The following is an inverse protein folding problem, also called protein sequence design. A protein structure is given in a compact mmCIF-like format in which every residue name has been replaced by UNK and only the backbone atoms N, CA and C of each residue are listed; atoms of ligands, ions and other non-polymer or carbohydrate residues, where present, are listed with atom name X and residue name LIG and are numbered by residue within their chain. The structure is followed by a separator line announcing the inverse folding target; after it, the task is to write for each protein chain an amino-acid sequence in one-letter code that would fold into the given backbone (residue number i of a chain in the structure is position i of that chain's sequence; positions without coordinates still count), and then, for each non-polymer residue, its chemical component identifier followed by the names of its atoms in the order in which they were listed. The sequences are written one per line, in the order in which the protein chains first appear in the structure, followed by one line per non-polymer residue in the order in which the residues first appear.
data_IF_916782818779
#
_entry.id   IF_916782818779
#
_cell.length_a   1.000
_cell.length_b   1.000
_cell.length_c   1.000
_cell.angle_alpha   90.00
_cell.angle_beta   90.00
_cell.angle_gamma   90.00
#
_symmetry.space_group_name_H-M   'P 1'
#
loop_
_entity.id
_entity.type
_entity.pdbx_description
1 polymer ?
#
# COMPACT_ATOMS: atom_id res chain seq x y z
N UNK A 1 9.14 -19.99 7.92
CA UNK A 1 8.67 -18.57 8.46
C UNK A 1 8.95 -17.30 7.52
N UNK A 2 7.96 -16.82 6.96
CA UNK A 2 8.00 -15.30 6.11
C UNK A 2 9.21 -14.65 6.63
N UNK A 3 9.66 -13.44 6.16
CA UNK A 3 10.55 -12.51 6.73
C UNK A 3 9.72 -11.20 6.36
N UNK A 4 9.15 -10.02 7.01
CA UNK A 4 9.42 -8.55 6.67
C UNK A 4 10.12 -7.89 7.43
N UNK A 5 10.33 -7.18 6.06
CA UNK A 5 12.34 -5.77 6.74
C UNK A 5 11.27 -4.59 5.74
N UNK A 6 11.34 -3.51 6.04
CA UNK A 6 11.42 -2.19 5.96
C UNK A 6 12.59 -2.13 4.86
N UNK A 7 12.43 -0.90 3.84
CA UNK A 7 13.15 -0.45 3.41
C UNK A 7 14.87 -0.15 3.66
N UNK A 8 14.99 0.10 4.59
CA UNK A 8 16.50 0.59 5.08
C UNK A 8 16.93 -0.43 5.92
N UNK A 9 16.23 -1.66 6.27
CA UNK A 9 16.11 -3.21 6.91
C UNK A 9 16.14 -3.11 8.29
N UNK A 10 16.30 -1.74 9.03
CA UNK A 10 16.29 -1.32 10.70
C UNK A 10 15.11 -2.59 11.25
N UNK A 11 13.79 -1.93 10.56
CA UNK A 11 12.66 -2.48 11.04
C UNK A 11 12.54 -4.29 10.68
N UNK A 12 12.77 -4.71 11.25
CA UNK A 12 12.40 -6.41 11.10
C UNK A 12 10.69 -7.19 11.52
N UNK A 13 10.34 -8.36 10.82
CA UNK A 13 9.58 -8.68 11.50
C UNK A 13 9.09 -10.43 11.03
N UNK A 14 9.56 -11.35 11.80
CA UNK A 14 8.38 -12.65 11.70
C UNK A 14 7.32 -12.78 11.34
N UNK A 15 6.75 -12.90 10.27
CA UNK A 15 5.26 -13.20 10.14
C UNK A 15 4.98 -14.75 9.59
N UNK A 16 3.91 -14.87 9.52
CA UNK A 16 3.26 -15.96 9.54
C UNK A 16 3.22 -16.21 8.00
N UNK A 17 2.56 -15.15 7.32
CA UNK A 17 2.50 -15.21 5.58
C UNK A 17 2.02 -13.51 5.36
N UNK A 18 2.72 -13.33 3.82
CA UNK A 18 2.87 -11.69 3.54
C UNK A 18 1.85 -12.58 2.44
N UNK A 19 0.53 -11.91 1.93
CA UNK A 19 -0.61 -12.14 1.24
C UNK A 19 -0.02 -10.79 0.58
N UNK A 20 -0.41 -11.44 -0.78
CA UNK A 20 -0.21 -10.33 -2.19
C UNK A 20 -2.01 -9.56 -2.68
N UNK A 21 -2.06 -8.97 -2.65
CA UNK A 21 -3.80 -8.64 -3.12
C UNK A 21 -3.23 -7.67 -4.81
N UNK A 22 -3.94 -7.82 -5.64
CA UNK A 22 -4.31 -7.00 -7.31
C UNK A 22 -5.46 -6.91 -7.25
N UNK A 23 -6.92 -6.74 -6.61
CA UNK A 23 -8.34 -6.99 -6.52
C UNK A 23 -8.80 -6.63 -4.46
N UNK A 24 -9.86 -5.97 -4.99
CA UNK A 24 -10.90 -5.95 -3.74
C UNK A 24 -11.20 -7.10 -3.28
N UNK A 25 -10.93 -7.57 -4.10
CA UNK A 25 -12.01 -8.79 -4.07
C UNK A 25 -10.75 -9.99 -3.32
N UNK A 26 -9.37 -9.87 -3.74
CA UNK A 26 -8.10 -10.78 -2.89
C UNK A 26 -8.23 -10.30 -1.17
N UNK A 27 -8.46 -9.27 -1.38
CA UNK A 27 -8.27 -8.13 0.17
C UNK A 27 -9.47 -8.89 0.81
N UNK A 28 -10.85 -9.01 0.21
CA UNK A 28 -11.77 -9.55 1.49
C UNK A 28 -11.60 -10.73 1.55
N UNK A 29 -11.36 -12.03 0.67
CA UNK A 29 -11.04 -13.03 0.69
C UNK A 29 -9.60 -13.39 1.69
N UNK A 30 -8.43 -12.37 2.03
CA UNK A 30 -7.75 -12.70 2.88
C UNK A 30 -8.45 -12.09 4.51
N UNK A 31 -9.00 -10.97 4.06
CA UNK A 31 -9.77 -10.53 5.74
C UNK A 31 -10.63 -11.35 5.95
N UNK A 32 -11.69 -12.23 5.14
CA UNK A 32 -12.57 -13.25 5.36
C UNK A 32 -11.78 -14.70 5.83
N UNK A 33 -10.65 -14.48 5.48
CA UNK A 33 -9.51 -16.45 6.00
C UNK A 33 -9.56 -15.69 7.25
N UNK A 34 -8.88 -14.63 7.64
CA UNK A 34 -7.95 -14.50 8.63
C UNK A 34 -9.33 -14.34 9.84
N UNK A 35 -10.48 -13.71 9.66
CA UNK A 35 -11.65 -13.96 10.93
C UNK A 35 -11.59 -15.08 11.06
N UNK A 36 -11.33 -16.40 10.58
CA UNK A 36 -11.82 -17.91 11.05
C UNK A 36 -10.90 -18.01 11.84
N UNK A 37 -9.49 -17.16 12.07
CA UNK A 37 -8.97 -17.18 13.28
C UNK A 37 -8.56 -16.54 13.91
N UNK A 38 -9.45 -15.75 15.34
CA UNK A 38 -9.34 -14.68 16.03
C UNK A 38 -8.09 -14.87 16.39
N UNK A 39 -7.94 -13.56 16.92
CA UNK A 39 -6.20 -13.00 17.62
C UNK A 39 -5.10 -12.84 16.80
N UNK A 40 -5.41 -13.06 15.30
CA UNK A 40 -4.49 -13.02 14.46
C UNK A 40 -3.70 -11.15 13.88
N UNK A 41 -2.65 -10.79 14.04
CA UNK A 41 -2.87 -9.33 13.51
C UNK A 41 -2.63 -8.91 11.97
N UNK A 42 -3.23 -8.31 11.09
CA UNK A 42 -2.84 -7.77 9.79
C UNK A 42 -2.59 -6.69 9.70
N UNK A 43 -1.78 -6.63 9.00
CA UNK A 43 -1.11 -4.90 8.52
C UNK A 43 -0.70 -4.82 7.37
N UNK A 44 -0.92 -3.63 6.89
CA UNK A 44 -0.59 -3.36 5.33
C UNK A 44 0.68 -2.87 5.44
N UNK A 45 2.18 -3.49 4.80
CA UNK A 45 3.40 -3.19 4.56
C UNK A 45 3.29 -1.08 3.96
N UNK A 46 2.58 -1.12 3.01
CA UNK A 46 2.65 -0.26 1.72
C UNK A 46 4.49 -0.35 1.15
N UNK A 47 4.52 0.68 0.31
CA UNK A 47 6.07 0.54 0.12
C UNK A 47 7.18 0.23 1.24
N UNK A 48 7.05 -0.07 2.48
CA UNK A 48 8.07 -0.44 3.43
C UNK A 48 9.01 0.80 3.62
N UNK A 49 8.63 1.95 3.54
CA UNK A 49 9.65 3.12 3.54
C UNK A 49 9.20 3.59 5.06
N UNK A 50 8.52 3.47 5.92
CA UNK A 50 8.26 3.97 7.26
C UNK A 50 9.58 3.48 8.27
N UNK A 51 10.12 4.29 9.30
CA UNK A 51 10.79 3.94 9.86
C UNK A 51 10.26 3.72 11.25
N UNK A 52 8.92 4.02 11.57
CA UNK A 52 8.16 4.20 12.39
C UNK A 52 7.72 2.39 12.35
N UNK A 53 7.85 1.53 13.61
CA UNK A 53 7.60 0.08 13.91
C UNK A 53 6.09 0.17 13.36
N UNK A 54 5.32 0.57 12.28
CA UNK A 54 3.66 0.63 12.02
C UNK A 54 3.71 -1.39 11.59
N UNK A 55 4.36 -1.79 11.10
CA UNK A 55 4.37 -3.40 10.49
C UNK A 55 4.91 -4.55 11.83
N UNK A 56 6.04 -4.09 12.29
CA UNK A 56 6.40 -4.55 13.82
C UNK A 56 5.55 -5.43 14.38
N UNK A 57 5.58 -6.78 14.69
CA UNK A 57 4.75 -7.31 15.42
C UNK A 57 3.15 -7.41 14.48
N UNK A 58 3.26 -7.48 13.36
CA UNK A 58 2.33 -8.48 12.80
C UNK A 58 2.48 -9.49 12.39
N UNK A 59 1.41 -10.62 12.63
CA UNK A 59 1.42 -11.81 12.45
C UNK A 59 1.49 -11.86 10.83
N UNK A 60 0.62 -11.04 10.17
CA UNK A 60 -0.02 -10.86 8.43
C UNK A 60 0.33 -10.15 8.41
N UNK A 61 1.07 -10.34 7.34
CA UNK A 61 1.03 -8.61 6.47
C UNK A 61 0.54 -8.67 4.54
N UNK A 62 -0.21 -7.77 4.25
CA UNK A 62 -0.68 -7.82 3.30
C UNK A 62 0.20 -6.55 2.06
N UNK A 63 0.41 -6.90 1.15
CA UNK A 63 1.02 -6.62 0.19
C UNK A 63 0.05 -5.77 -0.97
N UNK A 64 -0.36 -4.81 -0.82
CA UNK A 64 -1.44 -4.26 -2.14
C UNK A 64 -0.95 -3.27 -3.52
N UNK A 65 0.45 -3.35 -3.65
CA UNK A 65 1.47 -3.15 -4.74
C UNK A 65 0.66 -3.71 -6.50
N UNK A 66 -0.41 -4.39 -6.13
CA UNK A 66 -0.82 -4.86 -7.34
C UNK A 66 -1.99 -3.90 -7.60
N UNK A 67 -2.39 -3.33 -6.53
CA UNK A 67 -3.68 -2.22 -6.07
C UNK A 67 -3.07 -1.21 -6.75
N UNK A 68 -2.36 -0.64 -7.90
CA UNK A 68 -1.55 0.45 -8.17
C UNK A 68 -2.16 0.93 -9.89
N UNK A 69 -2.10 2.06 -9.68
CA UNK A 69 -2.19 3.06 -10.79
C UNK A 69 -3.54 4.21 -10.37
N UNK A 70 -4.06 5.38 -11.27
CA UNK A 70 -5.12 5.93 -11.38
C UNK A 70 -6.45 5.45 -11.70
N UNK A 71 -7.64 5.21 -10.91
CA UNK A 71 -9.00 4.56 -11.65
C UNK A 71 -9.82 5.92 -12.40
N UNK A 72 -9.30 7.09 -11.59
CA UNK A 72 -10.67 8.12 -12.85
C UNK A 72 -10.21 9.24 -12.41
N UNK A 73 -9.90 10.09 -13.47
CA UNK A 73 -10.25 11.37 -12.74
C UNK A 73 -11.35 12.72 -13.19
N UNK A 74 -11.59 13.77 -12.20
CA UNK A 74 -12.50 14.52 -12.58
C UNK A 74 -11.87 15.86 -12.41
N UNK A 75 -11.66 16.93 -13.93
CA UNK A 75 -10.67 17.33 -13.66
C UNK A 75 -11.61 18.27 -13.78
N UNK A 76 -13.01 19.16 -14.10
CA UNK A 76 -13.87 19.79 -13.25
C UNK A 76 -13.45 20.01 -11.81
N UNK A 77 -13.29 18.91 -11.11
CA UNK A 77 -13.69 19.58 -9.90
C UNK A 77 -11.94 18.89 -9.15
N UNK A 78 -11.11 18.94 -9.86
CA UNK A 78 -9.77 18.94 -9.30
C UNK A 78 -9.50 17.43 -8.71
N UNK A 79 -9.86 16.26 -8.79
CA UNK A 79 -10.35 15.09 -8.10
C UNK A 79 -9.52 14.13 -9.04
N UNK A 80 -9.24 13.12 -8.51
CA UNK A 80 -8.15 11.75 -8.82
C UNK A 80 -8.57 10.56 -7.84
N UNK A 81 -9.34 9.79 -8.36
CA UNK A 81 -9.39 8.24 -7.76
C UNK A 81 -8.49 7.07 -8.05
N UNK A 82 -7.65 7.14 -6.84
CA UNK A 82 -6.20 6.28 -7.10
C UNK A 82 -6.15 5.02 -6.29
N UNK A 83 -5.75 4.36 -6.81
CA UNK A 83 -5.46 3.01 -5.50
C UNK A 83 -4.68 3.49 -4.56
N UNK A 84 -4.40 2.40 -3.18
CA UNK A 84 -3.47 3.10 -2.47
C UNK A 84 -1.68 2.22 -2.56
N UNK A 85 -1.99 1.02 -3.16
CA UNK A 85 -0.64 0.40 -3.91
C UNK A 85 -0.14 1.39 -4.50
N UNK A 86 -0.09 2.41 -5.45
CA UNK A 86 0.27 3.47 -5.94
C UNK A 86 1.49 4.07 -5.37
N UNK A 87 2.45 3.63 -5.81
CA UNK A 87 3.52 4.82 -5.30
C UNK A 87 3.91 6.01 -6.16
N UNK A 88 3.78 7.29 -5.26
CA UNK A 88 3.71 8.69 -5.12
C UNK A 88 4.42 9.40 -6.83
N UNK A 89 5.53 8.56 -6.94
CA UNK A 89 6.43 8.53 -8.43
C UNK A 89 5.47 8.24 -9.78
N UNK A 90 4.40 7.63 -9.96
CA UNK A 90 3.87 7.28 -10.73
C UNK A 90 2.31 8.28 -11.07
N UNK A 91 2.55 8.88 -9.75
CA UNK A 91 1.72 10.41 -10.32
C UNK A 91 1.47 11.57 -10.63
N UNK A 92 2.88 12.03 -10.64
CA UNK A 92 3.31 13.24 -11.47
C UNK A 92 2.91 13.22 -13.19
N UNK A 93 3.23 12.21 -14.10
CA UNK A 93 3.30 12.22 -15.47
C UNK A 93 1.51 11.77 -15.74
N UNK A 94 1.18 10.93 -14.86
CA UNK A 94 -0.19 10.22 -14.89
C UNK A 94 -1.25 11.38 -14.82
N UNK A 95 -1.02 12.36 -13.74
CA UNK A 95 -2.17 13.05 -13.37
C UNK A 95 -1.86 14.41 -14.83
N UNK A 96 -0.87 14.56 -14.77
CA UNK A 96 -0.18 15.84 -15.73
C UNK A 96 -0.72 15.47 -16.76
N UNK A 97 -1.32 14.26 -17.55
CA UNK A 97 -1.39 13.68 -18.86
C UNK A 97 -2.90 14.21 -19.10
N UNK A 98 -3.42 14.59 -17.67
CA UNK A 98 -5.14 14.57 -17.69
C UNK A 98 -5.31 16.18 -17.14
N UNK A 99 -4.41 17.10 -16.91
CA UNK A 99 -4.31 18.40 -16.39
C UNK A 99 -4.57 18.64 -15.30
N UNK A 100 -3.97 17.47 -14.38
CA UNK A 100 -3.73 17.46 -12.71
C UNK A 100 -2.71 17.54 -12.24
N UNK A 101 -2.71 17.90 -10.88
CA UNK A 101 -1.21 17.99 -10.17
C UNK A 101 -1.01 17.69 -8.82
N UNK A 102 -0.40 16.71 -7.96
CA UNK A 102 -0.69 17.26 -6.68
C UNK A 102 0.13 18.88 -6.16
N UNK A 103 -0.78 19.57 -5.49
CA UNK A 103 -0.26 20.86 -5.46
C UNK A 103 1.16 20.60 -4.33
N UNK A 104 1.25 19.97 -3.50
CA UNK A 104 2.44 19.29 -2.90
C UNK A 104 3.00 18.15 -2.57
N UNK A 105 4.14 17.70 -2.64
CA UNK A 105 4.42 16.08 -3.09
C UNK A 105 5.68 16.07 -2.27
N UNK A 106 5.93 15.57 -0.99
CA UNK A 106 7.14 15.43 -0.54
C UNK A 106 8.21 14.56 -1.39
N UNK A 107 9.21 14.76 -0.82
CA UNK A 107 10.75 14.14 -1.51
C UNK A 107 10.84 13.04 -1.58
N UNK A 108 10.30 12.09 -0.51
CA UNK A 108 10.12 10.27 -0.86
C UNK A 108 8.97 10.08 -2.07
N UNK A 109 9.33 9.92 -3.09
CA UNK A 109 7.91 9.36 -3.97
C UNK A 109 8.03 7.73 -4.23
N UNK A 110 9.20 7.04 -3.15
CA UNK A 110 8.55 5.56 -3.88
C UNK A 110 7.72 5.17 -2.34
N UNK A 111 6.99 5.82 -1.36
CA UNK A 111 5.98 5.38 -0.52
C UNK A 111 4.89 5.26 -2.01
N UNK A 112 3.82 4.67 -0.79
CA UNK A 112 1.85 4.18 -1.69
C UNK A 112 1.15 5.56 -1.08
N UNK A 113 0.44 5.29 -1.29
CA UNK A 113 -0.71 6.42 -1.25
C UNK A 113 -1.77 5.97 0.10
#
# INVERSE_FOLDING_TARGET
MPHWQNWSGKQRSKVDAIHFARSVDDIAAVVTQLSETPGKRLRVAGAGHSHAPLVVGADQVLDISGLSGVIATDVAHQRAKIWGGTPIYMLGRTLHDQGLALRNQGDIDRQFL
#
